data_IF_384911180651
#
_entry.id   IF_384911180651
#
_cell.length_a   1.000
_cell.length_b   1.000
_cell.length_c   1.000
_cell.angle_alpha   90.00
_cell.angle_beta   90.00
_cell.angle_gamma   90.00
#
_symmetry.space_group_name_H-M   'P 1'
#
loop_
_entity.id
_entity.type
_entity.pdbx_description
1 polymer ?
#
# COMPACT_ATOMS: atom_id res chain seq x y z
N UNK A 1 -19.15 4.82 -6.52
CA UNK A 1 -18.37 4.14 -5.40
C UNK A 1 -17.76 5.60 -4.90
N UNK A 2 -18.12 6.14 -3.56
CA UNK A 2 -17.38 7.17 -2.80
C UNK A 2 -15.97 6.28 -2.69
N UNK A 3 -14.46 7.05 -3.04
CA UNK A 3 -13.49 6.75 -2.80
C UNK A 3 -12.63 7.45 -2.83
N UNK A 4 -11.22 7.39 -2.31
CA UNK A 4 -10.01 8.49 -2.40
C UNK A 4 -9.42 8.02 -3.90
N UNK A 5 -8.92 9.06 -4.56
CA UNK A 5 -8.26 9.16 -5.80
C UNK A 5 -6.80 8.15 -5.35
N UNK A 6 -6.89 6.76 -6.75
CA UNK A 6 -6.14 5.80 -5.75
C UNK A 6 -4.37 5.87 -7.54
N UNK A 7 -3.55 6.48 -6.75
CA UNK A 7 -2.31 6.01 -7.56
C UNK A 7 -1.50 4.88 -7.23
N UNK A 8 -1.32 4.40 -8.58
CA UNK A 8 0.10 3.05 -8.07
C UNK A 8 1.21 3.75 -8.24
N UNK A 9 1.99 4.06 -6.73
CA UNK A 9 3.56 4.40 -7.28
C UNK A 9 4.65 3.56 -7.31
N UNK A 10 5.27 3.29 -7.91
CA UNK A 10 6.77 1.91 -7.88
C UNK A 10 7.65 2.44 -8.36
N UNK A 11 8.84 1.88 -7.83
CA UNK A 11 10.17 2.26 -8.82
C UNK A 11 10.57 0.93 -9.03
N UNK A 12 11.04 0.79 -10.02
CA UNK A 12 11.61 -0.46 -10.66
C UNK A 12 13.06 -0.38 -11.40
N UNK A 13 13.20 -1.99 -11.47
CA UNK A 13 14.34 -2.10 -12.59
C UNK A 13 13.57 -1.62 -13.78
N UNK A 14 14.84 -1.67 -15.17
CA UNK A 14 14.39 -2.01 -16.20
C UNK A 14 13.53 -2.92 -16.67
N UNK A 15 13.97 -4.07 -15.86
CA UNK A 15 13.48 -5.57 -16.15
C UNK A 15 11.95 -5.46 -15.32
N UNK A 16 11.75 -4.55 -15.01
CA UNK A 16 10.16 -4.38 -14.29
C UNK A 16 10.60 -4.88 -12.18
N UNK A 17 11.43 -5.60 -11.95
CA UNK A 17 11.45 -5.87 -10.34
C UNK A 17 11.13 -4.72 -9.62
N UNK A 18 10.55 -4.95 -8.15
CA UNK A 18 10.75 -3.77 -7.33
C UNK A 18 11.41 -4.07 -5.86
N UNK A 19 12.20 -4.99 -5.80
CA UNK A 19 12.68 -5.36 -4.41
C UNK A 19 13.38 -4.28 -3.89
N UNK A 20 13.22 -3.65 -2.60
CA UNK A 20 13.31 -2.74 -2.40
C UNK A 20 15.02 -2.61 -1.83
N UNK A 21 16.03 -3.79 -1.56
CA UNK A 21 16.97 -3.87 -1.57
C UNK A 21 18.37 -3.79 -2.72
N UNK A 22 16.87 -3.72 -3.73
CA UNK A 22 17.54 -3.60 -5.16
C UNK A 22 17.35 -1.91 -5.72
N UNK A 23 16.35 -1.80 -5.34
CA UNK A 23 15.96 -0.22 -5.76
C UNK A 23 16.83 0.77 -5.32
N UNK A 24 16.90 0.60 -4.12
CA UNK A 24 17.73 1.40 -3.08
C UNK A 24 19.23 1.74 -4.17
N UNK A 25 19.85 0.98 -4.89
CA UNK A 25 21.15 0.54 -5.34
C UNK A 25 20.97 1.41 -7.06
N UNK A 26 19.77 1.59 -7.65
CA UNK A 26 19.59 2.28 -8.97
C UNK A 26 19.58 3.21 -8.32
N UNK A 27 20.45 3.90 -9.68
CA UNK A 27 20.44 5.55 -9.94
C UNK A 27 18.68 5.87 -10.44
N UNK A 28 18.14 6.83 -9.72
CA UNK A 28 16.99 7.52 -9.85
C UNK A 28 16.27 7.65 -8.21
N UNK A 29 16.83 6.72 -7.12
CA UNK A 29 16.12 6.67 -6.31
C UNK A 29 15.90 8.14 -5.29
N UNK A 30 16.45 8.65 -5.36
CA UNK A 30 15.91 10.70 -4.76
C UNK A 30 14.97 10.70 -6.14
N UNK A 31 14.80 10.73 -7.11
CA UNK A 31 13.64 11.12 -8.07
C UNK A 31 12.27 10.27 -7.83
N UNK A 32 12.47 8.74 -6.98
CA UNK A 32 11.02 8.24 -6.48
C UNK A 32 10.50 9.26 -5.42
N UNK A 33 11.37 9.30 -4.94
CA UNK A 33 10.89 10.21 -3.40
C UNK A 33 10.31 11.79 -3.77
N UNK A 34 10.86 12.55 -4.94
CA UNK A 34 10.33 14.05 -5.44
C UNK A 34 9.23 13.72 -6.59
N UNK A 35 8.83 12.33 -7.07
CA UNK A 35 7.79 11.92 -7.73
C UNK A 35 6.92 11.55 -6.77
N UNK A 36 6.87 10.87 -5.56
CA UNK A 36 5.97 10.36 -4.56
C UNK A 36 4.99 11.51 -4.25
N UNK A 37 5.82 13.05 -3.56
CA UNK A 37 5.95 13.78 -3.11
C UNK A 37 5.34 14.70 -4.35
N UNK A 38 4.97 14.65 -5.88
CA UNK A 38 5.01 15.28 -6.82
C UNK A 38 3.22 14.93 -7.16
N UNK A 39 2.96 13.70 -6.80
CA UNK A 39 1.87 12.78 -6.90
C UNK A 39 0.67 13.52 -5.74
N UNK A 40 1.34 14.36 -5.02
CA UNK A 40 -0.22 14.89 -4.05
C UNK A 40 -1.47 14.02 -3.05
N UNK A 41 -0.29 13.38 -2.76
CA UNK A 41 -0.72 12.02 -1.96
C UNK A 41 -0.57 12.22 -0.38
N UNK A 42 -0.93 12.41 0.01
CA UNK A 42 -0.67 12.35 1.67
C UNK A 42 -0.24 10.71 2.05
N UNK A 43 -1.74 10.20 1.72
CA UNK A 43 -1.92 8.65 2.30
C UNK A 43 -1.34 8.10 1.43
N UNK A 44 -0.25 6.83 2.35
CA UNK A 44 0.19 5.98 1.41
C UNK A 44 -0.20 4.79 2.04
N UNK A 45 0.31 3.46 1.11
CA UNK A 45 -0.65 2.34 1.53
C UNK A 45 0.52 1.40 0.90
N UNK A 46 0.70 0.73 2.05
CA UNK A 46 1.31 -0.46 1.94
C UNK A 46 1.02 -2.11 1.81
N UNK A 47 1.83 -3.32 1.74
CA UNK A 47 1.21 -4.66 2.07
C UNK A 47 2.32 -4.43 3.37
N UNK A 48 1.83 -6.02 4.04
CA UNK A 48 2.34 -6.70 5.18
C UNK A 48 3.70 -6.91 4.84
N UNK A 49 4.04 -7.45 4.20
CA UNK A 49 5.44 -7.67 3.85
C UNK A 49 6.47 -6.07 3.87
N UNK A 50 5.88 -5.55 2.80
CA UNK A 50 6.69 -4.22 2.91
C UNK A 50 6.72 -3.73 4.61
N UNK A 51 5.56 -3.48 4.97
CA UNK A 51 5.32 -3.13 6.34
C UNK A 51 6.81 -3.64 7.44
N UNK A 52 6.25 -4.82 6.92
CA UNK A 52 7.59 -6.02 7.97
C UNK A 52 9.10 -5.72 7.33
N UNK A 53 9.66 -5.27 6.54
CA UNK A 53 11.20 -5.14 6.25
C UNK A 53 11.00 -3.12 6.87
N UNK A 54 10.36 -2.80 6.27
CA UNK A 54 10.48 -1.32 6.50
C UNK A 54 9.85 -0.47 8.08
N UNK A 55 8.78 -1.08 8.32
CA UNK A 55 8.45 -0.29 9.39
C UNK A 55 8.05 -0.83 10.48
N UNK A 56 7.65 -2.22 10.77
CA UNK A 56 7.52 -3.43 11.93
C UNK A 56 8.63 -3.49 12.48
N UNK A 57 8.18 -3.94 14.24
CA UNK A 57 9.15 -4.02 14.88
C UNK A 57 9.31 -5.52 14.96
N UNK A 58 10.13 -5.95 14.89
CA UNK A 58 10.91 -7.84 14.76
C UNK A 58 9.85 -7.90 15.53
N UNK A 59 9.38 -9.55 15.13
CA UNK A 59 8.73 -10.78 15.65
C UNK A 59 7.07 -10.50 14.93
N UNK A 60 6.07 -11.01 15.16
CA UNK A 60 4.72 -11.56 15.52
C UNK A 60 4.05 -11.18 16.67
N UNK A 61 2.86 -10.67 16.24
CA UNK A 61 1.99 -10.09 17.31
C UNK A 61 1.24 -11.62 17.38
N UNK A 62 1.11 -12.50 18.33
CA UNK A 62 0.72 -13.56 18.65
C UNK A 62 -1.11 -13.80 20.09
N UNK A 63 -1.63 -13.85 19.54
CA UNK A 63 -3.15 -13.99 20.21
C UNK A 63 -3.29 -14.66 21.31
N UNK A 64 -3.45 -14.69 22.17
CA UNK A 64 -3.97 -15.83 23.60
C UNK A 64 -5.11 -16.57 23.18
N UNK A 65 -6.07 -15.80 22.21
CA UNK A 65 -7.21 -16.68 22.37
C UNK A 65 -7.65 -16.46 20.47
N UNK A 66 -8.21 -17.63 20.08
CA UNK A 66 -9.03 -17.37 18.64
C UNK A 66 -9.99 -16.61 18.50
N UNK A 67 -10.36 -15.48 19.59
CA UNK A 67 -11.73 -14.63 19.54
C UNK A 67 -11.66 -13.68 18.08
N UNK A 68 -12.15 -14.35 17.29
CA UNK A 68 -12.32 -13.23 16.21
C UNK A 68 -13.15 -12.09 15.99
N UNK A 69 -12.91 -10.66 15.77
CA UNK A 69 -13.71 -9.69 15.69
C UNK A 69 -14.95 -10.19 15.08
N UNK A 70 -15.03 -10.61 13.77
CA UNK A 70 -16.57 -11.39 13.43
C UNK A 70 -17.32 -10.69 12.69
N UNK A 71 -17.14 -8.79 12.49
CA UNK A 71 -17.95 -7.94 11.82
C UNK A 71 -17.05 -7.02 11.61
N UNK A 72 -17.57 -6.22 10.54
CA UNK A 72 -17.15 -4.47 10.24
C UNK A 72 -16.96 -3.89 11.31
N UNK A 73 -16.20 -3.22 11.59
CA UNK A 73 -15.76 -2.20 12.56
C UNK A 73 -14.27 -1.52 12.29
N UNK A 74 -14.90 -0.11 12.69
CA UNK A 74 -12.97 0.55 12.52
C UNK A 74 -12.90 1.39 14.08
N UNK A 75 -11.81 2.20 13.54
CA UNK A 75 -11.23 2.93 15.14
C UNK A 75 -10.59 3.64 14.41
N UNK A 76 -10.54 5.37 14.97
CA UNK A 76 -9.77 6.22 14.67
C UNK A 76 -9.51 6.58 15.82
N UNK A 77 -8.19 6.99 15.55
CA UNK A 77 -7.42 7.38 16.91
C UNK A 77 -6.64 8.85 16.53
N UNK A 78 -6.56 9.18 15.43
CA UNK A 78 -5.93 10.89 14.99
C UNK A 78 -6.38 10.85 13.87
N UNK A 79 -6.51 12.31 13.70
CA UNK A 79 -7.19 13.55 12.63
C UNK A 79 -5.79 13.76 11.86
N UNK A 80 -5.84 13.48 10.61
CA UNK A 80 -4.81 14.09 9.77
C UNK A 80 -5.00 14.10 8.49
N UNK A 81 -3.93 14.99 7.61
CA UNK A 81 -4.35 15.19 6.59
C UNK A 81 -4.22 13.91 5.57
N UNK A 82 -2.98 12.93 5.77
CA UNK A 82 -2.31 11.83 5.41
C UNK A 82 -2.35 10.80 6.66
N UNK A 83 -2.46 9.53 6.16
CA UNK A 83 -1.77 8.24 6.59
C UNK A 83 -0.92 7.47 6.17
N UNK A 84 -0.32 6.82 6.81
CA UNK A 84 0.70 5.00 6.79
C UNK A 84 -0.41 4.12 6.91
N UNK A 85 -1.03 3.40 5.47
CA UNK A 85 -1.69 2.35 5.90
C UNK A 85 -1.26 1.53 5.66
N UNK A 86 -1.34 0.28 6.57
CA UNK A 86 -0.99 -1.16 5.96
C UNK A 86 -1.63 -1.97 5.63
N UNK A 87 -1.77 -2.79 5.12
CA UNK A 87 -2.91 -4.28 5.04
C UNK A 87 -2.65 -5.50 5.55
N UNK A 88 -2.42 -5.30 6.57
CA UNK A 88 -2.08 -6.48 7.60
C UNK A 88 -3.38 -7.22 7.85
N UNK A 89 -4.11 -8.27 7.08
CA UNK A 89 -4.63 -9.16 7.06
C UNK A 89 -5.58 -9.99 8.59
N UNK A 90 -4.34 -10.00 8.78
CA UNK A 90 -4.51 -11.40 10.25
C UNK A 90 -4.52 -10.50 10.93
N UNK A 91 -3.78 -9.51 11.34
CA UNK A 91 -3.25 -8.59 12.83
C UNK A 91 -1.89 -9.55 13.03
N UNK A 92 -0.93 -9.04 12.42
CA UNK A 92 0.29 -10.32 12.73
C UNK A 92 1.47 -9.42 12.65
N UNK A 93 1.41 -7.95 12.59
CA UNK A 93 2.54 -6.86 12.53
C UNK A 93 2.92 -6.44 13.78
N UNK A 94 4.02 -5.86 14.34
CA UNK A 94 4.21 -5.31 15.73
C UNK A 94 5.01 -4.40 14.99
N UNK A 95 3.94 -3.42 16.60
CA UNK A 95 4.25 -1.72 16.48
C UNK A 95 4.80 -0.77 17.29
N UNK A 96 5.74 -0.07 16.65
CA UNK A 96 6.38 1.02 18.01
C UNK A 96 5.21 1.60 18.55
N UNK A 97 5.38 2.57 19.28
CA UNK A 97 4.82 3.27 19.73
C UNK A 97 4.62 4.48 18.36
N UNK A 98 3.13 5.00 18.16
CA UNK A 98 3.08 6.19 17.71
C UNK A 98 3.18 7.30 17.51
N UNK A 99 4.63 7.61 17.20
CA UNK A 99 5.14 8.71 17.09
C UNK A 99 4.06 10.01 17.12
N UNK A 100 3.92 11.28 17.28
CA UNK A 100 3.35 11.93 16.56
C UNK A 100 3.88 12.88 14.92
N UNK A 101 3.67 11.82 13.95
CA UNK A 101 4.57 11.63 12.58
C UNK A 101 3.14 12.15 11.94
N UNK A 102 3.98 12.99 11.20
CA UNK A 102 3.01 13.79 10.04
C UNK A 102 2.09 12.91 9.49
N UNK A 103 1.98 11.40 9.43
CA UNK A 103 1.25 10.32 8.92
C UNK A 103 0.87 9.18 10.15
N UNK A 104 -0.11 9.59 11.29
CA UNK A 104 -0.19 7.93 11.58
C UNK A 104 -0.51 7.02 10.77
N UNK A 105 -0.33 5.80 11.38
CA UNK A 105 -0.32 4.55 11.18
C UNK A 105 -1.62 4.36 11.41
N UNK A 106 -2.49 3.36 10.29
CA UNK A 106 -3.83 2.86 10.12
C UNK A 106 -3.46 1.65 9.65
N UNK A 107 -4.34 0.33 9.98
CA UNK A 107 -4.02 -0.71 9.92
C UNK A 107 -5.24 -1.68 8.88
N UNK A 108 -5.46 -1.73 7.69
CA UNK A 108 -6.63 -2.20 7.50
C UNK A 108 -6.28 -4.10 7.21
N UNK A 109 -7.50 -4.81 8.31
CA UNK A 109 -7.57 -6.03 8.77
C UNK A 109 -8.60 -6.47 8.13
N UNK A 110 -9.17 -7.54 8.30
CA UNK A 110 -10.13 -8.54 8.19
C UNK A 110 -10.80 -8.86 9.36
N UNK A 111 -12.23 -9.10 9.23
CA UNK A 111 -13.02 -9.65 10.50
C UNK A 111 -13.00 -10.77 11.28
N UNK A 112 -11.90 -11.78 10.32
CA UNK A 112 -10.92 -12.98 10.93
C UNK A 112 -9.99 -11.99 12.18
N UNK A 113 -9.81 -11.03 12.32
CA UNK A 113 -8.58 -10.41 12.97
C UNK A 113 -8.81 -10.69 14.54
N UNK A 114 -8.29 -11.22 15.57
CA UNK A 114 -8.20 -11.24 16.85
C UNK A 114 -8.82 -10.21 17.72
N UNK A 115 -9.60 -9.95 18.72
CA UNK A 115 -9.95 -9.05 19.44
C UNK A 115 -8.60 -8.35 20.28
N UNK A 116 -7.86 -9.40 20.37
CA UNK A 116 -6.43 -8.82 21.28
C UNK A 116 -5.74 -8.23 20.68
N UNK A 117 -5.68 -8.02 19.02
CA UNK A 117 -4.90 -7.52 18.47
C UNK A 117 -5.67 -5.76 18.06
N UNK A 118 -6.60 -6.08 18.02
CA UNK A 118 -7.40 -4.42 18.32
C UNK A 118 -7.37 -3.98 19.05
N UNK A 119 -7.16 -4.57 20.05
CA UNK A 119 -7.27 -3.81 21.83
C UNK A 119 -5.62 -3.57 22.27
N UNK A 120 -4.39 -4.35 21.29
CA UNK A 120 -3.02 -3.90 21.44
C UNK A 120 -2.70 -2.73 20.48
N UNK A 121 -3.60 -2.41 19.38
CA UNK A 121 -3.69 -1.63 18.64
C UNK A 121 -4.08 -0.24 19.26
N UNK A 122 -5.25 -0.48 19.35
CA UNK A 122 -5.92 0.75 20.69
C UNK A 122 -4.83 1.34 21.75
N UNK A 123 -4.07 0.68 22.22
CA UNK A 123 -3.12 0.46 23.46
C UNK A 123 -2.03 0.89 22.85
N UNK A 124 -1.95 1.26 21.53
CA UNK A 124 -0.88 2.20 21.07
C UNK A 124 -0.77 3.43 20.16
N UNK A 125 -2.40 3.42 20.40
CA UNK A 125 -3.04 4.57 19.31
C UNK A 125 -3.24 4.44 18.21
N UNK A 126 -3.30 3.21 17.32
CA UNK A 126 -3.27 2.94 16.22
C UNK A 126 -4.56 3.07 15.36
N UNK A 127 -5.14 3.81 14.38
CA UNK A 127 -6.10 3.59 13.80
C UNK A 127 -6.48 2.52 13.10
N UNK A 128 -7.42 1.63 12.86
CA UNK A 128 -7.78 0.10 12.05
C UNK A 128 -8.85 0.65 11.37
N UNK A 129 -9.28 -0.34 10.23
CA UNK A 129 -10.54 -0.88 9.58
C UNK A 129 -10.48 -2.01 9.69
N UNK A 130 -11.55 -2.81 10.16
CA UNK A 130 -11.49 -4.85 10.38
C UNK A 130 -12.86 -4.19 8.90
N UNK A 131 -12.71 -5.08 7.82
CA UNK A 131 -13.99 -5.20 6.92
C UNK A 131 -13.57 -6.37 5.91
N UNK A 132 -14.14 -6.82 5.46
CA UNK A 132 -14.60 -8.41 4.68
C UNK A 132 -14.05 -9.43 5.53
N UNK A 133 -14.72 -10.76 5.53
CA UNK A 133 -15.07 -11.89 5.72
C UNK A 133 -13.44 -13.00 6.35
N UNK A 134 -13.37 -13.02 5.26
CA UNK A 134 -11.72 -13.81 5.17
C UNK A 134 -10.28 -12.75 4.37
N UNK A 135 -10.77 -12.40 3.55
CA UNK A 135 -9.95 -11.21 3.36
C UNK A 135 -10.24 -9.57 3.51
N UNK A 136 -9.04 -8.46 3.45
CA UNK A 136 -9.41 -7.18 3.50
C UNK A 136 -10.68 -6.72 2.26
N UNK A 137 -11.82 -6.56 2.70
CA UNK A 137 -12.57 -6.49 0.93
C UNK A 137 -11.90 -4.39 1.12
N UNK A 138 -10.93 -4.77 -0.42
CA UNK A 138 -10.11 -3.28 -0.32
C UNK A 138 -11.38 -2.16 -0.68
N UNK A 139 -12.68 -2.38 -1.94
CA UNK A 139 -13.42 -1.59 -2.08
C UNK A 139 -13.92 -1.28 -0.45
N UNK A 140 -14.36 -1.72 0.08
CA UNK A 140 -15.40 -1.10 1.22
C UNK A 140 -14.28 -0.47 2.58
N UNK A 141 -12.86 -1.24 2.15
CA UNK A 141 -12.31 -0.21 2.88
C UNK A 141 -11.72 1.32 2.67
N UNK A 142 -11.87 1.71 1.21
CA UNK A 142 -11.96 2.78 0.47
C UNK A 142 -12.84 3.65 0.67
N UNK A 143 -14.27 3.40 0.57
CA UNK A 143 -15.65 3.84 1.11
C UNK A 143 -15.19 4.38 2.42
N UNK A 144 -14.40 3.79 3.48
CA UNK A 144 -14.46 4.02 4.65
C UNK A 144 -13.59 4.97 5.11
N UNK A 145 -12.31 4.76 4.29
CA UNK A 145 -11.48 6.00 4.23
C UNK A 145 -11.63 7.13 3.95
N UNK A 146 -12.71 7.25 2.36
CA UNK A 146 -13.31 8.03 2.09
C UNK A 146 -14.51 8.85 3.31
N UNK A 147 -15.23 8.36 3.56
CA UNK A 147 -16.15 8.25 4.77
C UNK A 147 -16.07 8.81 6.11
N UNK A 148 -15.44 8.33 6.59
CA UNK A 148 -14.91 8.48 8.18
C UNK A 148 -13.52 8.95 8.52
N UNK A 149 -12.57 9.28 7.22
CA UNK A 149 -11.15 9.88 7.52
C UNK A 149 -10.90 10.96 6.56
N UNK A 150 -11.98 11.01 6.18
CA UNK A 150 -11.79 12.12 4.84
C UNK A 150 -10.74 12.18 3.76
N UNK A 151 -10.30 10.99 3.42
CA UNK A 151 -9.05 10.50 2.27
C UNK A 151 -9.63 11.13 1.37
N UNK A 152 -9.44 11.63 0.34
CA UNK A 152 -8.96 12.31 -0.99
C UNK A 152 -8.45 11.84 -1.69
N UNK A 153 -6.58 11.62 -1.72
CA UNK A 153 -6.06 10.73 -2.45
C UNK A 153 -4.92 10.23 -1.77
N UNK A 154 -4.87 8.52 -2.29
CA UNK A 154 -3.91 8.24 -1.75
C UNK A 154 -2.84 7.18 -2.82
N UNK A 155 -1.60 7.29 -2.70
CA UNK A 155 -0.41 6.32 -3.33
C UNK A 155 -0.19 5.20 -2.43
N UNK A 156 -0.66 3.91 -3.23
CA UNK A 156 -0.26 2.64 -3.03
C UNK A 156 1.19 2.15 -3.45
N UNK A 157 2.16 1.96 -2.53
CA UNK A 157 3.45 2.17 -2.61
C UNK A 157 3.95 0.64 -2.31
N UNK A 158 3.29 -0.29 -2.62
CA UNK A 158 3.74 -1.45 -2.45
C UNK A 158 3.57 -2.81 -1.48
N UNK A 159 3.91 -3.78 -1.67
CA UNK A 159 4.48 -4.52 -2.87
C UNK A 159 3.76 -5.21 -3.89
N UNK A 160 4.12 -6.13 -5.22
CA UNK A 160 3.39 -6.84 -5.73
C UNK A 160 2.19 -7.01 -5.81
N UNK A 161 2.03 -7.77 -5.12
CA UNK A 161 0.53 -8.48 -4.37
C UNK A 161 -0.87 -6.88 -3.71
N UNK A 162 -0.19 -6.24 -3.25
CA UNK A 162 -1.19 -5.49 -2.87
C UNK A 162 -1.54 -4.16 -3.92
N UNK A 163 -0.73 -3.91 -4.72
CA UNK A 163 -1.31 -3.61 -6.24
C UNK A 163 -1.35 -4.20 -7.02
N UNK A 164 -1.53 -5.65 -7.13
CA UNK A 164 -2.12 -6.33 -8.26
C UNK A 164 -3.87 -6.36 -7.40
N UNK A 165 -3.69 -6.63 -5.64
CA UNK A 165 -5.45 -6.46 -5.37
C UNK A 165 -5.98 -5.48 -5.61
N UNK A 166 -5.01 -3.90 -5.39
CA UNK A 166 -6.33 -2.81 -5.97
C UNK A 166 -6.38 -2.64 -7.46
N UNK A 167 -5.41 -3.25 -8.31
CA UNK A 167 -6.19 -3.05 -9.73
C UNK A 167 -7.26 -3.76 -10.27
N UNK A 168 -7.01 -5.52 -9.34
CA UNK A 168 -8.28 -6.49 -9.58
C UNK A 168 -9.48 -5.80 -9.24
N UNK A 169 -9.59 -4.93 -7.99
CA UNK A 169 -10.50 -4.67 -7.62
C UNK A 169 -11.19 -3.82 -8.17
N UNK A 170 -10.30 -2.94 -9.05
CA UNK A 170 -10.92 -1.62 -9.87
C UNK A 170 -10.71 -0.78 -9.02
N UNK A 171 -9.59 -0.86 -8.41
CA UNK A 171 -9.63 1.12 -7.37
C UNK A 171 -8.61 1.63 -8.00
N UNK A 172 -7.63 1.24 -8.56
CA UNK A 172 -6.57 1.94 -9.42
C UNK A 172 -7.24 3.02 -10.35
N UNK A 173 -6.86 4.54 -10.17
CA UNK A 173 -6.92 5.15 -10.81
C UNK A 173 -6.03 5.79 -12.01
N UNK A 174 -4.70 5.49 -11.08
CA UNK A 174 -3.63 6.05 -12.27
C UNK A 174 -2.62 4.90 -12.11
N UNK A 175 -1.83 4.74 -12.49
CA UNK A 175 -0.40 4.04 -12.49
C UNK A 175 0.99 4.55 -12.60
N UNK A 176 1.70 5.15 -11.75
CA UNK A 176 2.83 5.74 -11.58
C UNK A 176 4.49 5.08 -11.58
N UNK A 177 5.19 4.92 -12.80
CA UNK A 177 6.21 4.14 -12.49
C UNK A 177 7.80 5.27 -12.50
N UNK A 178 8.13 5.15 -11.78
CA UNK A 178 9.94 5.13 -11.84
C UNK A 178 10.91 4.35 -12.42
N UNK A 179 11.02 3.97 -13.32
CA UNK A 179 12.03 3.16 -13.98
C UNK A 179 13.52 3.70 -13.59
N UNK A 180 14.11 2.94 -12.65
CA UNK A 180 15.55 3.26 -12.42
C UNK A 180 16.71 2.95 -13.49
N UNK A 181 17.29 3.30 -13.74
CA UNK A 181 18.90 3.15 -15.15
C UNK A 181 19.42 1.74 -14.47
N UNK A 182 19.14 1.14 -14.35
CA UNK A 182 19.31 -0.40 -13.83
C UNK A 182 19.12 -2.13 -14.11
N UNK A 183 19.36 -2.85 -14.43
CA UNK A 183 18.86 -4.30 -14.53
C UNK A 183 19.25 -5.41 -13.17
N UNK A 184 17.82 -5.90 -12.45
CA UNK A 184 18.08 -6.83 -11.86
C UNK A 184 18.71 -8.35 -12.31
N UNK A 185 17.28 -9.13 -13.14
CA UNK A 185 18.02 -10.02 -13.65
C UNK A 185 17.72 -11.07 -12.65
N UNK A 186 17.60 -10.99 -11.13
CA UNK A 186 17.52 -12.31 -10.34
C UNK A 186 16.07 -13.18 -10.72
N UNK A 187 16.00 -14.14 -10.91
CA UNK A 187 14.73 -15.22 -10.72
C UNK A 187 13.88 -14.86 -9.79
N UNK A 188 12.81 -15.47 -9.74
CA UNK A 188 12.06 -14.99 -8.45
C UNK A 188 11.23 -13.61 -7.87
N UNK A 189 12.16 -12.69 -8.49
CA UNK A 189 11.45 -11.18 -7.79
C UNK A 189 10.30 -10.64 -8.19
N UNK A 190 9.79 -10.30 -7.51
CA UNK A 190 8.60 -9.45 -7.67
C UNK A 190 8.24 -8.30 -8.50
N UNK A 191 7.13 -8.07 -9.53
CA UNK A 191 6.85 -7.22 -10.23
C UNK A 191 6.23 -6.76 -9.43
N UNK A 192 5.77 -5.25 -10.43
CA UNK A 192 4.96 -4.07 -10.26
C UNK A 192 3.52 -4.80 -9.66
N UNK A 193 3.47 -5.56 -10.32
CA UNK A 193 2.24 -6.43 -10.21
C UNK A 193 2.20 -8.03 -10.35
N UNK A 194 1.70 -8.46 -9.16
CA UNK A 194 1.95 -9.85 -9.06
C UNK A 194 1.08 -10.63 -8.62
N UNK A 195 0.77 -11.99 -8.23
CA UNK A 195 -0.37 -12.86 -8.15
C UNK A 195 -1.60 -13.00 -8.60
N UNK A 196 -1.84 -11.98 -9.81
CA UNK A 196 -2.77 -12.17 -10.12
C UNK A 196 -3.47 -13.68 -11.23
N UNK A 197 -4.42 -13.82 -11.41
CA UNK A 197 -4.85 -15.05 -11.96
C UNK A 197 -4.18 -15.02 -13.39
N UNK A 198 -3.69 -16.21 -14.30
CA UNK A 198 -3.46 -16.74 -15.50
C UNK A 198 -4.47 -16.45 -16.35
N UNK A 199 -5.35 -16.43 -15.76
CA UNK A 199 -6.62 -15.62 -17.13
C UNK A 199 -6.95 -14.71 -17.49
N UNK A 200 -6.75 -13.86 -16.06
CA UNK A 200 -6.88 -12.45 -16.72
C UNK A 200 -6.62 -11.53 -17.77
N UNK A 201 -7.16 -11.13 -18.80
CA UNK A 201 -6.98 -10.44 -19.78
C UNK A 201 -6.08 -9.02 -18.83
N UNK A 202 -5.31 -8.14 -19.49
CA UNK A 202 -4.88 -7.27 -19.91
C UNK A 202 -5.72 -5.80 -19.38
N UNK A 203 -4.87 -5.26 -18.41
CA UNK A 203 -6.07 -4.06 -18.08
C UNK A 203 -5.05 -2.75 -19.02
N UNK A 204 -5.87 -2.18 -20.22
CA UNK A 204 -5.57 -1.07 -20.79
C UNK A 204 -5.42 0.09 -20.05
N UNK A 205 -4.04 0.63 -20.30
CA UNK A 205 -3.47 2.61 -19.73
C UNK A 205 -3.41 3.36 -20.90
N UNK A 206 -3.82 4.36 -20.45
CA UNK A 206 -4.05 5.71 -21.25
C UNK A 206 -3.03 6.54 -20.89
N UNK A 207 -1.91 6.36 -21.36
CA UNK A 207 -0.37 7.50 -21.27
C UNK A 207 -0.66 8.87 -20.67
N UNK A 208 -0.31 9.13 -19.43
CA UNK A 208 -0.44 10.76 -19.52
C UNK A 208 0.88 12.08 -19.59
N UNK A 209 1.90 11.05 -19.32
CA UNK A 209 3.05 11.74 -18.83
C UNK A 209 4.35 10.56 -19.02
N UNK A 210 5.85 11.68 -20.04
CA UNK A 210 6.89 11.14 -19.73
C UNK A 210 7.81 11.74 -19.06
N UNK A 211 8.67 11.59 -18.43
CA UNK A 211 9.57 12.45 -17.99
C UNK A 211 10.95 11.42 -17.41
N UNK A 212 12.26 12.50 -18.67
CA UNK A 212 13.44 12.03 -18.33
C UNK A 212 14.17 12.61 -17.40
N UNK A 213 14.81 12.18 -16.21
CA UNK A 213 15.98 12.90 -15.52
C UNK A 213 17.71 12.61 -15.92
N UNK A 214 18.36 13.41 -15.19
CA UNK A 214 19.62 13.30 -15.29
C UNK A 214 20.68 11.90 -14.80
N UNK A 215 19.83 11.46 -14.09
CA UNK A 215 20.42 10.04 -13.44
C UNK A 215 20.00 8.98 -14.78
N UNK A 216 19.75 8.73 -15.41
CA UNK A 216 18.86 8.16 -16.77
C UNK A 216 17.30 7.43 -16.19
N UNK A 217 17.43 8.23 -15.16
CA UNK A 217 15.69 7.11 -14.71
C UNK A 217 14.94 7.72 -15.87
N UNK A 218 13.16 6.81 -15.58
CA UNK A 218 12.32 7.30 -16.49
C UNK A 218 11.00 7.43 -15.85
N UNK A 219 10.20 8.49 -15.52
CA UNK A 219 8.97 8.53 -14.96
C UNK A 219 8.01 8.46 -15.95
N UNK A 220 6.98 7.58 -16.00
CA UNK A 220 5.78 7.23 -17.02
C UNK A 220 4.47 7.44 -15.63
N UNK A 221 3.71 7.98 -16.27
CA UNK A 221 2.01 7.99 -15.43
C UNK A 221 0.96 7.66 -17.18
N UNK A 222 0.08 6.78 -16.26
CA UNK A 222 -0.81 6.19 -17.24
C UNK A 222 -1.91 6.48 -16.32
N UNK A 223 -3.30 6.54 -16.98
CA UNK A 223 -4.56 6.82 -16.66
C UNK A 223 -5.14 4.99 -16.19
N UNK A 224 -5.89 4.51 -15.84
CA UNK A 224 -6.47 3.32 -15.69
C UNK A 224 -7.47 3.44 -16.69
N UNK A 225 -7.78 2.83 -17.76
CA UNK A 225 -8.97 2.82 -18.59
C UNK A 225 -10.00 1.56 -18.06
N UNK A 226 -11.37 2.27 -17.72
CA UNK A 226 -12.10 1.37 -16.74
C UNK A 226 -13.24 0.84 -17.81
#
# INVERSE_FOLDING_TARGET
MNKPYIVCHMMTSVDGRIDCAMTEHLPGVQEYYDTLDALDAPTRISGRVTAELEMALPGKFEAKTAEALGKEAFSKAADAEGYEIVVDTHGTLLWGESAEDERPLLILTSEQVSKEYLAYLNGKHISWIACGKEHVDLKRACEILAAELDIKRAAVVGGGHINAGFLAAGLLDEVSILIGAGIDGRGGMQSVFDGLPMERGVTPLKLTSVQQYGSGAVWLRYNVEK
#
